data_IF_756791219473
#
_entry.id   IF_756791219473
#
_cell.length_a   1.000
_cell.length_b   1.000
_cell.length_c   1.000
_cell.angle_alpha   90.00
_cell.angle_beta   90.00
_cell.angle_gamma   90.00
#
_symmetry.space_group_name_H-M   'P 1'
#
loop_
_entity.id
_entity.type
_entity.pdbx_description
1 polymer ?
#
# COMPACT_ATOMS: atom_id res chain seq x y z
N UNK A 1 -4.10 -29.20 -3.17
CA UNK A 1 -4.62 -28.56 -4.52
C UNK A 1 -5.22 -29.39 -5.60
N UNK A 2 -4.38 -30.18 -6.39
CA UNK A 2 -4.67 -30.77 -7.54
C UNK A 2 -5.95 -32.33 -6.83
N UNK A 3 -6.16 -32.79 -6.00
CA UNK A 3 -6.73 -33.62 -5.95
C UNK A 3 -8.58 -32.73 -5.20
N UNK A 4 -8.20 -31.77 -5.11
CA UNK A 4 -9.27 -31.06 -4.52
C UNK A 4 -9.86 -30.32 -5.84
N UNK A 5 -9.04 -29.44 -7.27
CA UNK A 5 -9.44 -29.44 -8.00
C UNK A 5 -10.46 -30.71 -8.50
N UNK A 6 -10.05 -32.24 -8.53
CA UNK A 6 -10.15 -33.36 -9.10
C UNK A 6 -11.69 -33.55 -8.50
N UNK A 7 -11.76 -33.38 -7.39
CA UNK A 7 -12.83 -33.54 -6.50
C UNK A 7 -14.35 -32.67 -7.04
N UNK A 8 -13.76 -31.24 -6.67
CA UNK A 8 -15.10 -30.43 -7.59
C UNK A 8 -15.00 -30.59 -8.99
N UNK A 9 -14.27 -31.36 -9.82
CA UNK A 9 -14.85 -31.87 -11.38
C UNK A 9 -15.84 -32.56 -11.32
N UNK A 10 -15.33 -34.14 -10.46
CA UNK A 10 -15.99 -35.20 -10.04
C UNK A 10 -17.38 -34.99 -9.16
N UNK A 11 -17.83 -33.90 -8.80
CA UNK A 11 -18.71 -33.61 -8.09
C UNK A 11 -19.87 -32.76 -9.17
N UNK A 12 -19.11 -31.40 -10.08
CA UNK A 12 -19.84 -31.05 -11.32
C UNK A 12 -20.25 -32.37 -12.22
N UNK A 13 -19.55 -33.09 -12.27
CA UNK A 13 -19.80 -34.10 -13.44
C UNK A 13 -21.06 -35.06 -13.05
N UNK A 14 -20.90 -35.20 -11.25
CA UNK A 14 -22.18 -36.41 -10.92
C UNK A 14 -21.56 -37.45 -11.01
N UNK A 15 -20.11 -37.56 -10.90
CA UNK A 15 -19.23 -38.90 -10.59
C UNK A 15 -19.13 -39.32 -9.40
N UNK A 16 -19.84 -40.47 -8.66
CA UNK A 16 -19.46 -40.59 -7.11
C UNK A 16 -18.34 -41.50 -6.61
N UNK A 17 -17.72 -42.39 -7.77
CA UNK A 17 -16.32 -43.39 -7.39
C UNK A 17 -15.43 -42.64 -7.39
N UNK A 18 -14.68 -42.84 -6.04
CA UNK A 18 -13.47 -42.85 -5.49
C UNK A 18 -12.24 -43.62 -6.53
N UNK A 19 -12.54 -44.59 -7.27
CA UNK A 19 -11.75 -45.10 -7.97
C UNK A 19 -11.57 -44.41 -9.54
N UNK A 20 -12.36 -43.17 -9.66
CA UNK A 20 -11.82 -42.54 -10.96
C UNK A 20 -11.07 -41.68 -10.89
N UNK A 21 -9.78 -41.80 -11.49
CA UNK A 21 -8.76 -40.59 -12.10
C UNK A 21 -8.71 -39.83 -13.14
N UNK A 22 -9.16 -38.11 -12.15
CA UNK A 22 -8.91 -37.47 -13.45
C UNK A 22 -7.52 -37.16 -14.47
N UNK A 23 -7.85 -37.55 -16.10
CA UNK A 23 -6.75 -37.77 -16.71
C UNK A 23 -6.98 -35.68 -17.92
N UNK A 24 -8.00 -35.22 -17.69
CA UNK A 24 -8.25 -33.85 -18.43
C UNK A 24 -9.88 -34.13 -19.44
N UNK A 25 -10.10 -32.78 -20.01
CA UNK A 25 -10.77 -32.92 -20.84
C UNK A 25 -10.74 -32.70 -22.42
N UNK A 26 -11.37 -33.23 -22.70
CA UNK A 26 -10.65 -32.95 -24.92
C UNK A 26 -11.98 -33.18 -25.41
N UNK A 27 -12.02 -32.51 -26.52
CA UNK A 27 -13.20 -32.25 -27.12
C UNK A 27 -13.71 -33.37 -28.57
N UNK A 28 -14.84 -33.60 -28.49
CA UNK A 28 -14.92 -34.68 -29.39
C UNK A 28 -16.35 -34.22 -30.41
N UNK A 29 -16.20 -34.76 -31.50
CA UNK A 29 -17.71 -34.37 -32.63
C UNK A 29 -18.21 -35.66 -33.11
N UNK A 30 -19.74 -35.04 -33.24
CA UNK A 30 -20.54 -36.25 -33.60
C UNK A 30 -21.54 -35.56 -34.12
N UNK A 31 -21.63 -36.34 -35.67
CA UNK A 31 -21.99 -36.20 -36.47
C UNK A 31 -23.91 -37.04 -36.35
N UNK A 32 -24.89 -36.14 -36.45
CA UNK A 32 -26.71 -37.00 -36.75
C UNK A 32 -27.16 -36.00 -37.95
N UNK A 33 -27.19 -36.94 -38.37
CA UNK A 33 -27.50 -36.62 -39.96
C UNK A 33 -26.28 -35.80 -40.73
N UNK A 34 -27.06 -34.59 -41.26
CA UNK A 34 -26.47 -33.72 -41.77
C UNK A 34 -25.33 -32.59 -40.88
N UNK A 35 -25.73 -32.45 -39.75
CA UNK A 35 -25.03 -31.46 -38.76
C UNK A 35 -24.17 -32.05 -37.49
N UNK A 36 -23.10 -31.40 -37.41
CA UNK A 36 -21.94 -31.67 -36.93
C UNK A 36 -21.92 -31.23 -35.77
N UNK A 37 -21.85 -31.72 -34.40
CA UNK A 37 -21.66 -31.23 -33.40
C UNK A 37 -20.84 -31.45 -32.59
N UNK A 38 -20.31 -30.38 -31.71
CA UNK A 38 -19.09 -30.88 -30.79
C UNK A 38 -19.76 -30.60 -29.45
N UNK A 39 -19.14 -31.50 -28.54
CA UNK A 39 -18.85 -32.01 -27.00
C UNK A 39 -17.94 -32.02 -26.49
N UNK A 40 -17.55 -32.01 -25.38
CA UNK A 40 -16.70 -32.18 -24.18
C UNK A 40 -16.88 -33.86 -23.46
N UNK A 41 -16.13 -34.20 -23.41
CA UNK A 41 -16.23 -35.31 -22.25
C UNK A 41 -14.84 -35.10 -21.72
N UNK A 42 -15.11 -35.38 -20.58
CA UNK A 42 -14.28 -35.65 -19.50
C UNK A 42 -13.62 -37.24 -19.11
N UNK A 43 -12.44 -37.42 -19.16
CA UNK A 43 -11.95 -38.00 -19.26
C UNK A 43 -10.86 -39.02 -17.88
N UNK A 44 -11.45 -39.80 -17.47
CA UNK A 44 -11.20 -40.88 -16.21
C UNK A 44 -10.24 -41.88 -16.29
N UNK A 45 -9.50 -42.38 -15.34
CA UNK A 45 -8.96 -43.54 -15.45
C UNK A 45 -9.50 -44.26 -14.16
N UNK A 46 -10.13 -45.60 -14.61
CA UNK A 46 -10.55 -46.40 -13.68
C UNK A 46 -9.36 -47.44 -13.07
N UNK A 47 -9.01 -47.01 -12.04
CA UNK A 47 -8.10 -47.99 -11.27
C UNK A 47 -8.26 -49.28 -11.25
N UNK A 48 -9.69 -49.25 -10.55
CA UNK A 48 -9.92 -50.93 -10.61
C UNK A 48 -9.93 -51.90 -11.79
N UNK A 49 -10.48 -50.62 -12.83
CA UNK A 49 -10.65 -51.68 -14.50
C UNK A 49 -9.24 -51.58 -15.35
N UNK A 50 -8.80 -50.15 -14.83
CA UNK A 50 -7.40 -50.26 -15.57
C UNK A 50 -7.56 -49.83 -16.92
N UNK A 51 -9.00 -48.89 -16.71
CA UNK A 51 -9.34 -48.43 -18.66
C UNK A 51 -9.77 -46.95 -18.63
N UNK A 52 -10.21 -46.64 -19.73
CA UNK A 52 -10.21 -44.98 -19.64
C UNK A 52 -11.58 -45.10 -19.77
N UNK A 53 -12.16 -44.05 -18.86
CA UNK A 53 -13.86 -43.91 -18.79
C UNK A 53 -14.43 -42.66 -19.65
N UNK A 54 -14.64 -42.21 -20.26
CA UNK A 54 -15.11 -40.97 -21.07
C UNK A 54 -16.58 -40.61 -20.21
N UNK A 55 -16.53 -39.08 -19.65
CA UNK A 55 -18.26 -38.51 -18.74
C UNK A 55 -18.31 -37.64 -19.94
N UNK A 56 -18.88 -37.42 -20.24
CA UNK A 56 -20.05 -36.42 -21.07
C UNK A 56 -20.23 -35.05 -20.57
N UNK A 57 -19.89 -34.12 -20.60
CA UNK A 57 -19.76 -33.09 -19.73
C UNK A 57 -21.26 -32.29 -20.49
N UNK A 58 -21.77 -31.60 -19.48
CA UNK A 58 -23.19 -31.09 -19.86
C UNK A 58 -22.78 -29.48 -20.54
N UNK A 59 -23.34 -29.22 -21.52
CA UNK A 59 -23.49 -27.84 -22.01
C UNK A 59 -23.12 -26.73 -21.20
N UNK A 60 -24.31 -26.40 -20.18
CA UNK A 60 -24.23 -25.75 -19.17
C UNK A 60 -22.81 -25.81 -17.99
N UNK A 61 -22.19 -26.37 -17.80
CA UNK A 61 -21.25 -26.85 -16.98
C UNK A 61 -19.58 -27.03 -17.94
N UNK A 62 -19.48 -27.23 -19.17
CA UNK A 62 -18.50 -27.06 -19.95
C UNK A 62 -17.69 -25.43 -19.79
N UNK A 63 -18.01 -24.32 -19.59
CA UNK A 63 -16.70 -23.17 -19.08
C UNK A 63 -16.71 -23.54 -17.61
N UNK A 64 -17.29 -23.85 -16.88
CA UNK A 64 -16.64 -24.20 -15.48
C UNK A 64 -16.00 -25.48 -15.19
N UNK A 65 -15.84 -26.71 -16.17
CA UNK A 65 -15.25 -27.72 -16.41
C UNK A 65 -13.68 -27.28 -16.95
N UNK A 66 -14.08 -26.77 -17.40
CA UNK A 66 -12.54 -26.13 -18.26
C UNK A 66 -11.85 -25.47 -17.90
N UNK A 67 -12.29 -24.33 -16.75
CA UNK A 67 -11.51 -23.40 -15.91
C UNK A 67 -10.61 -24.35 -14.56
N UNK A 68 -11.76 -25.35 -14.45
CA UNK A 68 -11.12 -26.63 -13.50
C UNK A 68 -9.99 -27.31 -14.02
N UNK A 69 -10.44 -27.18 -15.19
CA UNK A 69 -8.77 -28.23 -15.94
C UNK A 69 -7.97 -27.28 -15.88
N UNK A 70 -7.47 -26.34 -16.03
CA UNK A 70 -6.42 -25.30 -16.32
C UNK A 70 -5.74 -25.62 -15.27
N UNK A 71 -6.68 -25.22 -14.16
CA UNK A 71 -5.97 -25.39 -12.84
C UNK A 71 -5.39 -26.49 -12.39
N UNK A 72 -5.86 -27.65 -12.98
CA UNK A 72 -5.79 -28.95 -12.70
C UNK A 72 -4.54 -29.48 -13.47
N UNK A 73 -4.10 -28.67 -14.27
CA UNK A 73 -3.54 -28.79 -15.64
C UNK A 73 -1.91 -28.04 -15.09
N UNK A 74 -2.14 -26.82 -14.42
CA UNK A 74 -1.28 -25.80 -14.19
C UNK A 74 -0.42 -26.47 -12.47
N UNK A 75 -1.38 -27.34 -11.65
CA UNK A 75 -0.82 -28.06 -10.31
C UNK A 75 0.10 -29.25 -11.04
N UNK A 76 -0.55 -29.60 -12.17
CA UNK A 76 0.11 -31.17 -12.41
C UNK A 76 1.76 -30.95 -13.20
N UNK A 77 1.94 -29.64 -13.74
CA UNK A 77 3.16 -29.51 -14.39
C UNK A 77 3.81 -28.72 -13.03
N UNK A 78 3.56 -27.62 -12.23
CA UNK A 78 4.18 -27.70 -10.78
C UNK A 78 4.83 -29.35 -10.29
N UNK A 79 3.49 -29.94 -10.12
CA UNK A 79 3.92 -31.33 -9.26
C UNK A 79 5.18 -32.08 -9.93
N UNK A 80 4.95 -32.25 -11.80
CA UNK A 80 6.50 -32.64 -12.40
C UNK A 80 7.52 -31.97 -12.03
N UNK A 81 7.55 -30.49 -12.04
CA UNK A 81 8.86 -29.68 -11.78
C UNK A 81 9.55 -29.98 -10.84
N UNK A 82 8.61 -30.37 -9.71
CA UNK A 82 9.06 -30.36 -8.24
C UNK A 82 9.77 -31.99 -8.17
N UNK A 83 8.49 -32.73 -8.88
CA UNK A 83 9.59 -34.17 -8.99
C UNK A 83 10.78 -34.29 -9.93
N UNK A 84 10.83 -33.38 -10.79
CA UNK A 84 12.04 -33.38 -11.47
C UNK A 84 13.63 -32.68 -10.64
N UNK A 85 13.19 -31.67 -9.92
CA UNK A 85 14.25 -30.91 -9.52
C UNK A 85 14.23 -32.05 -7.78
N UNK A 86 13.30 -32.94 -7.15
CA UNK A 86 13.97 -33.47 -6.48
C UNK A 86 14.83 -34.99 -6.67
N UNK A 87 14.29 -35.78 -7.93
CA UNK A 87 14.91 -36.35 -8.58
C UNK A 87 16.96 -35.98 -9.16
N UNK A 88 16.96 -34.61 -9.65
CA UNK A 88 18.04 -34.05 -9.47
C UNK A 88 18.82 -33.58 -8.13
N UNK A 89 17.96 -33.22 -7.19
CA UNK A 89 18.63 -33.30 -5.77
C UNK A 89 19.16 -35.10 -5.30
N UNK A 90 17.80 -35.77 -5.68
CA UNK A 90 18.32 -36.97 -5.17
C UNK A 90 19.65 -37.56 -5.84
N UNK A 91 19.93 -37.45 -7.23
CA UNK A 91 20.54 -37.87 -7.85
C UNK A 91 22.31 -37.24 -7.60
N UNK A 92 22.06 -36.49 -7.11
CA UNK A 92 23.64 -35.17 -6.49
C UNK A 92 23.74 -36.00 -5.32
N UNK A 93 22.94 -36.53 -4.52
CA UNK A 93 22.79 -36.41 -3.13
C UNK A 93 22.73 -37.55 -2.83
N UNK A 94 23.62 -38.69 -2.97
CA UNK A 94 23.24 -40.49 -2.36
C UNK A 94 23.17 -40.50 -0.77
N UNK A 95 23.11 -39.58 -0.13
CA UNK A 95 22.72 -39.18 1.32
C UNK A 95 21.10 -38.98 1.51
N UNK A 96 20.50 -40.07 2.10
CA UNK A 96 19.11 -39.75 2.65
C UNK A 96 18.95 -38.93 3.77
N UNK A 97 19.84 -38.49 4.62
CA UNK A 97 19.45 -37.75 5.73
C UNK A 97 19.92 -36.28 4.89
N UNK A 98 21.33 -36.36 4.38
CA UNK A 98 21.26 -34.77 3.64
C UNK A 98 19.85 -34.16 2.57
N UNK A 99 19.07 -35.63 2.29
CA UNK A 99 18.16 -34.71 1.29
C UNK A 99 16.97 -34.40 2.37
N UNK A 100 16.77 -35.02 3.08
CA UNK A 100 16.15 -34.72 4.47
C UNK A 100 15.94 -33.45 4.82
N UNK A 101 17.11 -33.06 5.14
CA UNK A 101 18.24 -31.64 5.68
C UNK A 101 17.62 -30.38 4.66
N UNK A 102 18.06 -31.12 3.39
CA UNK A 102 17.45 -29.71 2.86
C UNK A 102 15.84 -29.82 2.15
N UNK A 103 15.05 -30.80 2.60
CA UNK A 103 13.79 -30.10 2.04
C UNK A 103 12.98 -29.93 3.44
N UNK A 104 13.80 -30.54 4.73
CA UNK A 104 13.09 -29.25 5.59
C UNK A 104 13.32 -27.74 5.57
N UNK A 105 14.56 -27.76 5.03
CA UNK A 105 15.08 -26.41 5.27
C UNK A 105 13.88 -25.48 4.20
N UNK A 106 13.87 -26.01 3.03
CA UNK A 106 12.92 -25.78 1.65
C UNK A 106 11.27 -25.97 2.27
N UNK A 107 10.99 -26.47 3.39
CA UNK A 107 9.68 -26.46 3.27
C UNK A 107 9.59 -25.01 4.63
N UNK A 108 10.43 -25.15 5.66
CA UNK A 108 10.27 -24.31 6.61
C UNK A 108 11.04 -22.66 5.88
N UNK A 109 11.36 -22.53 4.74
CA UNK A 109 11.68 -21.45 4.35
C UNK A 109 10.14 -20.94 3.48
N UNK A 110 9.60 -22.25 3.05
CA UNK A 110 8.65 -21.78 2.15
C UNK A 110 7.12 -21.13 3.07
N UNK A 111 6.94 -22.43 4.17
CA UNK A 111 6.04 -21.80 5.40
C UNK A 111 6.72 -20.38 6.38
N UNK A 112 7.72 -19.92 6.47
CA UNK A 112 8.12 -18.98 6.56
C UNK A 112 7.84 -17.66 5.46
N UNK A 113 7.62 -17.71 4.53
CA UNK A 113 7.71 -17.07 3.38
C UNK A 113 5.89 -16.70 3.34
N UNK A 114 5.19 -17.52 3.00
CA UNK A 114 3.70 -17.40 3.21
C UNK A 114 3.29 -17.08 4.36
N UNK A 115 3.56 -17.40 6.43
CA UNK A 115 3.60 -16.65 7.17
C UNK A 115 3.74 -15.17 7.26
N UNK A 116 5.00 -14.67 6.50
CA UNK A 116 5.63 -13.32 6.57
C UNK A 116 5.09 -12.50 5.52
N UNK A 117 4.33 -13.27 4.71
CA UNK A 117 3.24 -12.40 3.86
C UNK A 117 1.88 -12.37 4.29
N UNK A 118 1.69 -13.47 4.85
CA UNK A 118 -0.04 -12.96 5.37
C UNK A 118 0.34 -12.37 6.82
N UNK A 119 1.51 -12.04 7.77
CA UNK A 119 1.50 -10.61 8.60
C UNK A 119 1.39 -9.68 8.03
N UNK A 120 2.43 -9.66 6.41
CA UNK A 120 2.60 -8.17 6.29
C UNK A 120 1.07 -7.80 5.87
N UNK A 121 0.12 -8.61 5.08
CA UNK A 121 -0.94 -7.73 4.67
C UNK A 121 -1.72 -7.42 5.70
N UNK A 122 -2.03 -7.96 6.76
CA UNK A 122 -2.43 -8.35 8.02
C UNK A 122 -2.32 -6.55 8.60
N UNK A 123 -1.28 -6.73 8.66
CA UNK A 123 -0.74 -5.75 10.00
C UNK A 123 -0.25 -4.66 9.24
N UNK A 124 -0.13 -4.71 8.00
CA UNK A 124 -0.26 -3.39 7.05
C UNK A 124 -1.34 -2.39 6.97
N UNK A 125 -2.59 -3.30 7.19
CA UNK A 125 -3.79 -2.75 6.67
C UNK A 125 -4.11 -2.01 8.37
N UNK A 126 -4.26 -2.62 9.67
CA UNK A 126 -3.92 -2.16 10.81
C UNK A 126 -3.10 -0.95 10.98
N UNK A 127 -1.99 -0.65 10.87
CA UNK A 127 -1.05 0.15 10.74
C UNK A 127 -1.31 1.58 9.57
N UNK A 128 -2.05 1.26 8.55
CA UNK A 128 -2.61 2.19 7.82
C UNK A 128 -3.95 2.96 8.63
N UNK A 129 -4.92 2.15 9.34
CA UNK A 129 -5.71 2.48 9.70
C UNK A 129 -5.36 3.67 11.01
N UNK A 130 -4.17 3.04 12.06
CA UNK A 130 -3.77 3.98 12.84
C UNK A 130 -3.29 4.80 12.60
N UNK A 131 -2.43 4.95 10.93
CA UNK A 131 -1.88 6.36 10.23
C UNK A 131 -2.55 7.12 10.24
N UNK A 132 -3.83 6.81 9.36
CA UNK A 132 -5.04 7.74 9.46
C UNK A 132 -5.50 8.69 10.75
N UNK A 133 -5.78 7.11 11.68
CA UNK A 133 -6.29 7.84 12.68
C UNK A 133 -5.12 8.75 13.59
N UNK A 134 -3.87 8.65 13.72
CA UNK A 134 -3.05 9.90 14.58
C UNK A 134 -2.49 10.68 13.70
N UNK A 135 -3.20 10.85 11.86
CA UNK A 135 -2.55 11.85 11.17
C UNK A 135 -1.90 13.11 12.13
N UNK A 136 -3.14 13.85 12.22
CA UNK A 136 -2.81 15.45 13.22
C UNK A 136 -1.46 15.09 13.79
N UNK A 137 -1.62 14.18 15.05
CA UNK A 137 -0.37 14.01 15.92
C UNK A 137 1.14 13.70 15.10
N UNK A 138 0.96 12.64 13.98
CA UNK A 138 1.99 12.60 12.95
C UNK A 138 2.73 13.52 12.22
N UNK A 139 2.05 14.45 11.97
CA UNK A 139 2.13 15.65 10.88
C UNK A 139 3.21 16.93 12.46
N UNK A 140 2.69 16.99 13.16
CA UNK A 140 2.90 17.63 14.19
C UNK A 140 4.19 17.39 14.77
N UNK A 141 4.61 16.08 14.90
CA UNK A 141 5.72 15.65 15.17
C UNK A 141 6.92 15.57 14.54
N UNK A 142 6.43 15.54 13.00
CA UNK A 142 7.21 15.61 12.23
C UNK A 142 7.75 17.01 11.34
N UNK A 143 6.72 18.00 11.99
CA UNK A 143 7.70 19.56 11.78
C UNK A 143 8.22 19.82 12.87
N UNK A 144 7.91 19.33 13.97
CA UNK A 144 8.88 19.24 15.18
C UNK A 144 10.26 18.67 15.25
N UNK A 145 10.37 17.69 14.22
CA UNK A 145 11.62 16.90 13.92
C UNK A 145 11.78 16.19 14.82
N UNK A 146 11.07 14.79 14.72
CA UNK A 146 11.62 13.80 15.46
C UNK A 146 13.24 13.16 14.66
N UNK A 147 14.06 12.78 15.83
CA UNK A 147 15.54 12.14 15.43
C UNK A 147 15.79 11.17 15.71
N UNK A 148 15.30 10.28 16.40
CA UNK A 148 15.58 8.45 17.27
C UNK A 148 14.28 7.93 16.90
N UNK A 149 12.98 8.21 17.52
CA UNK A 149 11.94 7.76 17.24
C UNK A 149 11.52 7.80 15.86
N UNK A 150 11.15 6.60 14.86
CA UNK A 150 11.06 6.32 13.61
C UNK A 150 9.60 6.27 13.62
N UNK A 151 8.38 6.54 12.77
CA UNK A 151 7.10 6.67 12.32
C UNK A 151 6.67 5.61 13.16
N UNK A 152 6.77 4.93 12.79
CA UNK A 152 6.21 3.49 13.45
C UNK A 152 6.28 3.13 15.12
N UNK A 153 7.49 3.65 15.64
CA UNK A 153 7.38 3.35 16.65
C UNK A 153 6.71 4.72 17.70
N UNK A 154 6.54 6.25 17.09
CA UNK A 154 5.65 7.29 17.31
C UNK A 154 4.47 7.01 17.46
N UNK A 155 3.88 5.99 15.82
CA UNK A 155 2.78 5.54 15.94
C UNK A 155 2.21 4.18 16.89
N UNK A 156 2.62 3.11 17.36
CA UNK A 156 2.78 2.27 18.52
C UNK A 156 2.54 3.01 19.85
N UNK A 157 3.04 4.51 19.82
CA UNK A 157 3.22 5.24 21.35
C UNK A 157 1.74 5.91 21.56
N UNK A 158 1.28 6.64 20.51
CA UNK A 158 0.59 6.99 20.22
C UNK A 158 -0.87 6.07 20.32
N UNK A 159 -1.14 4.99 19.71
CA UNK A 159 -1.63 4.36 19.57
C UNK A 159 -2.10 3.40 20.89
N UNK A 160 -0.90 3.05 21.51
CA UNK A 160 -1.35 2.76 23.18
C UNK A 160 -1.56 3.59 24.08
N UNK A 161 -1.26 5.27 23.50
CA UNK A 161 -1.72 6.11 24.70
C UNK A 161 -3.50 6.37 24.28
N UNK A 162 -3.58 5.97 22.98
CA UNK A 162 -5.14 5.93 22.91
C UNK A 162 -5.75 4.89 23.59
N UNK A 163 -5.56 4.11 23.78
CA UNK A 163 -6.17 2.66 24.54
C UNK A 163 -6.18 3.04 25.87
N UNK A 164 -5.20 3.76 26.59
CA UNK A 164 -5.37 3.55 28.05
C UNK A 164 -5.75 4.89 28.60
N UNK A 165 -6.36 5.64 27.23
CA UNK A 165 -7.43 6.70 27.85
C UNK A 165 -8.58 6.66 26.85
N UNK A 166 -9.15 5.36 26.36
CA UNK A 166 -10.52 5.27 25.83
C UNK A 166 -11.35 5.42 26.39
N UNK A 167 -11.62 5.34 27.72
CA UNK A 167 -12.88 5.87 28.76
C UNK A 167 -13.08 7.31 28.97
N UNK A 168 -12.15 8.38 28.36
CA UNK A 168 -12.03 9.46 28.85
C UNK A 168 -11.66 10.54 27.43
N UNK A 169 -12.83 10.47 26.68
CA UNK A 169 -13.20 10.72 25.21
C UNK A 169 -13.35 12.17 25.38
N UNK A 170 -13.46 12.97 26.18
CA UNK A 170 -13.82 14.34 26.70
C UNK A 170 -11.96 14.88 26.98
N UNK A 171 -11.52 14.52 26.95
CA UNK A 171 -9.73 14.51 27.72
C UNK A 171 -8.52 13.67 26.98
N UNK A 172 -9.35 13.08 25.96
CA UNK A 172 -8.36 12.21 24.80
C UNK A 172 -7.55 13.24 23.98
N UNK A 173 -7.97 14.53 23.31
CA UNK A 173 -7.14 15.49 22.55
C UNK A 173 -6.29 15.93 23.45
N UNK A 174 -6.44 16.61 24.67
CA UNK A 174 -5.62 17.05 25.77
C UNK A 174 -4.20 15.64 25.94
N UNK A 175 -5.01 14.81 26.08
CA UNK A 175 -4.03 13.47 26.49
C UNK A 175 -2.39 13.06 25.39
N UNK A 176 -3.49 13.65 23.99
CA UNK A 176 -2.66 13.15 22.82
C UNK A 176 -1.86 14.32 22.66
N UNK A 177 -2.27 15.35 22.94
CA UNK A 177 -1.44 16.61 22.74
C UNK A 177 0.17 16.09 23.77
N UNK A 178 -0.62 16.35 25.24
CA UNK A 178 0.59 15.90 26.10
C UNK A 178 1.56 15.14 25.48
N UNK A 179 0.81 13.78 25.12
CA UNK A 179 1.55 12.86 24.43
C UNK A 179 2.40 13.41 23.50
N UNK A 180 2.14 14.11 22.17
CA UNK A 180 2.96 14.79 21.55
C UNK A 180 4.36 15.00 21.65
N UNK A 181 4.00 16.03 23.00
CA UNK A 181 4.81 16.75 23.50
C UNK A 181 6.03 16.10 24.23
N UNK A 182 5.35 14.80 24.99
CA UNK A 182 6.24 14.14 25.83
C UNK A 182 7.14 12.65 25.15
N UNK A 183 6.48 12.82 23.79
CA UNK A 183 7.38 11.92 22.75
C UNK A 183 8.70 13.05 22.16
N UNK A 184 8.38 14.58 21.56
CA UNK A 184 9.43 15.13 21.40
C UNK A 184 10.30 15.24 22.65
N UNK A 185 9.71 15.84 23.56
CA UNK A 185 10.68 16.24 24.65
C UNK A 185 11.76 15.15 25.02
N UNK A 186 11.31 13.78 25.17
CA UNK A 186 12.22 12.60 25.68
C UNK A 186 13.09 12.39 23.92
N UNK A 187 12.67 12.62 22.68
CA UNK A 187 13.37 11.98 21.47
C UNK A 187 14.61 13.09 21.52
N UNK A 188 14.10 14.65 22.03
CA UNK A 188 15.22 15.59 21.79
C UNK A 188 16.34 15.67 22.94
N UNK A 189 15.35 15.36 24.34
CA UNK A 189 16.62 15.57 25.40
C UNK A 189 17.46 14.40 26.18
N UNK A 190 17.07 13.13 25.55
CA UNK A 190 17.93 12.08 26.47
C UNK A 190 18.96 11.76 25.87
N UNK A 191 20.09 11.80 27.07
CA UNK A 191 21.35 10.88 26.85
C UNK A 191 21.19 9.24 26.87
N UNK A 192 20.07 8.66 27.13
CA UNK A 192 19.64 7.30 27.63
C UNK A 192 19.44 6.20 26.38
N UNK A 193 20.38 5.44 26.31
CA UNK A 193 20.49 4.39 25.37
C UNK A 193 19.21 4.13 25.04
N UNK A 194 18.29 4.27 24.85
CA UNK A 194 16.78 3.80 24.60
C UNK A 194 16.06 4.74 24.91
N UNK A 195 15.13 5.86 24.54
CA UNK A 195 14.42 6.37 24.46
C UNK A 195 13.07 5.84 24.29
N UNK A 196 12.90 4.80 23.73
CA UNK A 196 11.54 4.20 23.35
C UNK A 196 11.35 3.50 24.96
N UNK A 197 12.45 2.78 25.52
CA UNK A 197 12.41 2.27 26.56
C UNK A 197 11.51 3.18 27.85
N UNK A 198 12.31 4.01 27.26
CA UNK A 198 12.03 5.07 28.65
C UNK A 198 10.50 5.79 28.19
N UNK A 199 9.52 6.05 27.24
CA UNK A 199 8.74 6.93 26.78
C UNK A 199 7.81 5.62 27.47
N UNK A 200 8.14 4.10 27.14
CA UNK A 200 6.78 3.00 27.63
C UNK A 200 6.60 3.15 28.90
N UNK A 201 7.67 3.87 30.06
CA UNK A 201 7.82 3.55 31.04
C UNK A 201 6.98 5.05 31.74
N UNK A 202 7.05 6.47 31.11
CA UNK A 202 6.56 7.76 30.90
C UNK A 202 5.08 7.35 30.48
N UNK A 203 4.64 6.72 29.89
CA UNK A 203 3.21 6.48 29.80
C UNK A 203 2.89 5.30 29.93
N UNK A 204 3.14 4.92 31.22
CA UNK A 204 2.93 3.44 32.14
C UNK A 204 2.52 2.12 31.12
N UNK A 205 3.03 1.89 29.93
CA UNK A 205 2.59 0.84 29.23
C UNK A 205 3.13 -0.13 29.66
N UNK A 206 2.12 -1.26 29.45
CA UNK A 206 2.97 -2.73 29.58
C UNK A 206 3.82 -3.59 29.05
N UNK A 207 4.55 -4.19 29.10
CA UNK A 207 5.39 -4.99 28.05
C UNK A 207 4.91 -5.71 27.34
N UNK A 208 3.81 -5.69 26.88
CA UNK A 208 3.36 -6.33 25.80
C UNK A 208 1.75 -5.28 26.07
N UNK A 209 1.60 -5.14 24.43
CA UNK A 209 0.49 -4.65 24.18
C UNK A 209 0.18 -4.90 22.43
N UNK A 210 -1.12 -4.64 22.41
CA UNK A 210 -1.88 -5.21 20.77
C UNK A 210 -1.40 -4.19 20.19
N UNK A 211 -0.73 -3.11 19.94
CA UNK A 211 0.10 -2.47 18.87
C UNK A 211 1.70 -3.30 18.61
N UNK A 212 1.79 -4.14 19.48
CA UNK A 212 3.52 -4.18 19.52
C UNK A 212 4.16 -4.95 18.58
N UNK A 213 3.11 -5.45 17.49
CA UNK A 213 3.42 -5.86 15.97
C UNK A 213 3.90 -4.49 15.36
N UNK A 214 3.86 -3.37 15.50
CA UNK A 214 4.72 -2.00 14.42
C UNK A 214 5.82 -1.93 15.52
N UNK A 215 6.36 -2.60 16.69
CA UNK A 215 7.83 -2.84 16.80
C UNK A 215 8.41 -3.74 15.99
N UNK A 216 7.93 -4.82 15.09
CA UNK A 216 8.49 -5.70 14.17
C UNK A 216 9.60 -5.36 13.52
N UNK A 217 10.73 -5.80 13.47
CA UNK A 217 11.77 -5.53 12.77
C UNK A 217 11.56 -5.66 10.94
N UNK A 218 10.75 -6.79 10.95
CA UNK A 218 10.31 -6.86 9.69
C UNK A 218 9.31 -5.91 9.07
N UNK A 219 8.57 -5.90 10.09
CA UNK A 219 7.30 -4.87 9.55
C UNK A 219 8.05 -3.16 9.48
N UNK A 220 8.52 -2.68 10.22
CA UNK A 220 9.09 -1.77 10.57
C UNK A 220 10.04 -1.45 8.98
N UNK A 221 10.81 -2.55 8.49
CA UNK A 221 11.69 -2.40 7.30
C UNK A 221 10.78 -2.86 6.12
N UNK A 222 9.43 -2.88 5.88
CA UNK A 222 8.67 -2.83 4.71
C UNK A 222 7.85 -1.56 5.03
N UNK A 223 7.12 -1.14 5.94
CA UNK A 223 6.14 -0.29 6.61
C UNK A 223 6.79 1.08 6.59
N UNK A 224 7.54 1.12 6.86
CA UNK A 224 8.13 2.48 7.60
C UNK A 224 8.64 3.23 5.94
N UNK A 225 9.27 3.01 4.89
CA UNK A 225 8.92 3.93 3.95
C UNK A 225 7.96 4.27 3.14
N UNK A 226 6.79 3.12 3.23
CA UNK A 226 5.67 3.63 3.04
C UNK A 226 4.50 4.60 3.86
N UNK A 227 4.72 4.50 4.74
CA UNK A 227 4.13 5.36 5.70
C UNK A 227 4.38 7.11 5.68
N UNK A 228 5.77 6.62 5.74
CA UNK A 228 7.08 7.97 5.60
C UNK A 228 6.96 9.15 4.18
N UNK A 229 6.56 7.99 2.86
CA UNK A 229 6.17 8.65 2.13
C UNK A 229 4.59 9.50 1.94
N UNK A 230 3.61 8.32 2.49
CA UNK A 230 2.18 8.95 2.81
C UNK A 230 2.32 10.37 3.84
N UNK A 231 2.99 11.08 4.80
CA UNK A 231 3.05 11.64 5.86
C UNK A 231 4.16 12.94 4.99
N UNK A 232 5.06 12.66 3.88
CA UNK A 232 5.33 13.38 3.51
C UNK A 232 4.22 14.19 2.52
N UNK A 233 3.71 13.15 1.89
CA UNK A 233 2.34 13.89 0.65
C UNK A 233 1.21 14.95 1.09
N UNK A 234 0.87 14.00 3.12
CA UNK A 234 0.06 14.68 3.44
C UNK A 234 0.58 16.30 3.66
N UNK A 235 1.69 16.60 4.47
CA UNK A 235 2.33 17.20 4.39
C UNK A 235 2.37 18.58 3.77
N UNK A 236 2.95 17.88 2.05
CA UNK A 236 2.92 19.28 1.50
C UNK A 236 1.40 19.09 0.63
N UNK A 237 0.66 19.00 1.12
CA UNK A 237 -1.20 19.13 1.02
C UNK A 237 -1.15 20.05 2.07
N UNK A 238 -0.98 20.12 3.28
CA UNK A 238 -1.66 21.08 4.26
C UNK A 238 -0.43 22.44 3.86
N UNK A 239 0.65 22.31 3.81
CA UNK A 239 1.48 23.20 3.43
C UNK A 239 1.19 24.14 2.57
N UNK A 240 0.76 23.54 0.82
CA UNK A 240 0.33 23.89 -0.08
C UNK A 240 -0.97 24.83 0.13
N UNK A 241 -1.71 24.19 1.17
CA UNK A 241 -3.05 24.92 1.36
C UNK A 241 -2.68 25.92 2.06
N UNK A 242 -1.95 26.17 3.26
CA UNK A 242 -1.89 27.30 3.86
C UNK A 242 -1.36 28.64 2.80
N UNK A 243 -0.22 28.01 2.22
CA UNK A 243 0.52 29.24 1.64
C UNK A 243 -0.57 29.38 0.26
N UNK A 244 -1.81 28.57 -0.48
CA UNK A 244 -2.41 28.87 -0.83
C UNK A 244 -3.19 30.36 -0.16
N UNK A 245 -3.86 30.06 0.61
CA UNK A 245 -4.92 30.55 1.86
C UNK A 245 -3.76 32.22 1.61
N UNK A 246 -2.67 32.22 2.28
CA UNK A 246 -1.86 33.09 1.90
C UNK A 246 -2.00 34.04 0.79
N UNK A 247 -1.66 33.28 -0.55
CA UNK A 247 -1.40 34.14 -1.84
C UNK A 247 -3.22 34.74 -1.65
N UNK A 248 -4.09 33.86 -1.66
CA UNK A 248 -5.56 34.54 -1.81
C UNK A 248 -5.76 35.62 -1.26
N UNK A 249 -5.65 35.82 0.09
CA UNK A 249 -5.74 36.93 0.83
C UNK A 249 -4.38 38.12 0.56
N UNK A 250 -3.51 37.82 -0.11
CA UNK A 250 -2.43 38.76 -0.34
C UNK A 250 -3.52 39.28 -1.92
N UNK A 251 -3.76 38.27 -2.74
CA UNK A 251 -4.33 38.94 -4.01
C UNK A 251 -5.75 39.69 -3.29
N UNK A 252 -6.27 39.81 -2.58
CA UNK A 252 -7.86 40.37 -2.63
C UNK A 252 -7.37 41.89 -1.79
N UNK A 253 -6.03 41.81 -1.47
CA UNK A 253 -5.26 43.50 -0.95
C UNK A 253 -5.15 44.05 -1.87
N UNK A 254 -4.52 43.95 -2.88
CA UNK A 254 -4.33 44.46 -4.74
C UNK A 254 -5.08 45.34 -4.78
N UNK A 255 -4.69 46.79 -4.85
CA UNK A 255 -5.17 47.47 -5.37
C UNK A 255 -5.71 47.18 -7.02
N UNK A 256 -7.12 48.12 -7.52
CA UNK A 256 -8.07 47.69 -8.99
C UNK A 256 -6.95 47.81 -9.53
N UNK A 257 -6.12 48.76 -10.39
CA UNK A 257 -5.24 48.86 -10.94
C UNK A 257 -3.93 47.71 -10.72
N UNK A 258 -3.66 46.86 -9.53
CA UNK A 258 -2.84 45.90 -9.79
C UNK A 258 -3.18 44.77 -10.49
N UNK A 259 -5.21 44.55 -9.80
CA UNK A 259 -6.08 43.50 -10.23
C UNK A 259 -5.75 43.70 -11.53
N UNK A 260 -6.14 44.65 -12.55
CA UNK A 260 -6.31 44.92 -13.89
C UNK A 260 -5.09 44.28 -14.14
N UNK A 261 -3.77 44.78 -13.86
CA UNK A 261 -2.88 44.39 -14.30
C UNK A 261 -2.38 42.64 -14.49
N UNK A 262 -3.06 42.20 -13.68
CA UNK A 262 -3.00 40.55 -13.58
C UNK A 262 -4.12 39.74 -14.46
N UNK A 263 -5.07 40.85 -14.69
CA UNK A 263 -6.21 39.68 -15.39
C UNK A 263 -5.85 39.93 -16.87
N UNK A 264 -5.13 41.30 -17.04
CA UNK A 264 -4.79 41.50 -18.44
C UNK A 264 -3.80 40.03 -19.06
N UNK A 265 -3.16 39.11 -18.48
CA UNK A 265 -2.28 38.52 -18.25
C UNK A 265 -2.58 37.48 -18.32
N UNK A 266 -3.48 36.72 -17.36
CA UNK A 266 -3.98 35.70 -16.52
C UNK A 266 -5.76 35.85 -16.53
N UNK A 267 -5.88 34.79 -17.18
CA UNK A 267 -7.67 34.73 -17.22
C UNK A 267 -8.31 34.34 -15.94
N UNK A 268 -7.61 33.95 -14.59
CA UNK A 268 -8.10 34.52 -13.28
C UNK A 268 -7.18 34.76 -12.61
N UNK A 269 -7.50 34.95 -11.38
CA UNK A 269 -6.71 34.83 -9.94
C UNK A 269 -6.20 33.75 -9.33
N UNK A 270 -7.51 32.49 -10.20
CA UNK A 270 -6.63 31.21 -9.21
C UNK A 270 -5.69 30.68 -10.34
N UNK A 271 -5.28 31.48 -11.36
CA UNK A 271 -4.46 30.76 -11.81
C UNK A 271 -2.79 31.37 -11.66
N UNK A 272 -2.81 32.78 -11.88
CA UNK A 272 -2.36 33.55 -10.81
C UNK A 272 -1.51 33.38 -9.47
N UNK A 273 -2.44 32.25 -8.68
CA UNK A 273 -1.87 32.20 -7.88
C UNK A 273 -1.75 30.95 -7.41
N UNK A 274 -1.51 29.81 -8.50
CA UNK A 274 -0.76 28.84 -8.81
C UNK A 274 0.50 29.31 -9.45
N UNK A 275 0.71 30.16 -10.11
CA UNK A 275 2.06 31.02 -10.86
C UNK A 275 2.86 31.38 -9.34
N UNK A 276 1.93 32.17 -8.86
CA UNK A 276 3.07 33.06 -7.83
C UNK A 276 3.47 31.74 -6.26
N UNK A 277 2.86 30.59 -6.76
CA UNK A 277 3.04 29.46 -5.35
C UNK A 277 4.41 28.84 -6.04
N UNK A 278 4.00 28.56 -7.29
CA UNK A 278 5.31 27.88 -7.94
C UNK A 278 6.69 28.84 -8.05
N UNK A 279 6.47 30.05 -8.24
CA UNK A 279 7.68 31.40 -8.36
C UNK A 279 8.28 31.12 -6.56
N UNK A 280 6.90 31.02 -5.97
CA UNK A 280 7.62 31.17 -4.25
C UNK A 280 8.87 29.81 -4.32
N UNK A 281 7.71 28.67 -4.47
CA UNK A 281 8.85 27.29 -4.21
C UNK A 281 9.93 27.31 -4.95
N UNK A 282 10.18 28.33 -5.99
CA UNK A 282 11.83 28.51 -6.62
C UNK A 282 12.05 29.38 -5.81
N UNK A 283 11.86 30.04 -5.07
CA UNK A 283 12.83 31.54 -4.52
C UNK A 283 13.47 31.65 -3.43
N UNK A 284 13.01 30.20 -2.68
CA UNK A 284 13.84 30.11 -1.35
C UNK A 284 13.38 30.99 0.24
N UNK A 285 12.65 32.15 -0.80
CA UNK A 285 12.27 33.21 0.59
C UNK A 285 10.99 32.86 1.26
N UNK A 286 10.64 33.64 2.58
CA UNK A 286 9.52 33.27 3.34
C UNK A 286 8.69 33.73 2.21
N UNK A 287 7.48 33.17 2.43
CA UNK A 287 6.56 33.56 1.54
C UNK A 287 5.95 35.38 2.26
N UNK A 288 5.94 35.83 3.00
CA UNK A 288 5.47 37.17 3.61
C UNK A 288 6.61 37.85 2.62
N UNK A 289 7.86 37.42 2.69
CA UNK A 289 8.92 38.29 1.86
C UNK A 289 8.61 38.61 0.40
N UNK A 290 8.55 36.81 0.17
CA UNK A 290 7.90 37.18 -1.70
C UNK A 290 6.83 37.96 -1.88
N UNK A 291 5.88 37.83 -1.31
CA UNK A 291 4.12 38.40 -0.90
C UNK A 291 4.42 39.70 -1.05
N UNK A 292 5.55 40.67 0.06
CA UNK A 292 5.95 41.65 -0.17
C UNK A 292 6.42 42.91 -1.67
N UNK A 293 7.80 41.28 -1.98
CA UNK A 293 8.20 42.00 -3.02
C UNK A 293 7.05 42.05 -4.66
N UNK A 294 6.07 41.36 -4.58
CA UNK A 294 5.21 40.79 -5.46
C UNK A 294 3.99 42.08 -5.52
N UNK A 295 3.69 42.53 -4.24
CA UNK A 295 2.98 43.63 -3.85
C UNK A 295 3.68 44.74 -4.53
N UNK A 296 4.82 45.15 -3.76
CA UNK A 296 5.25 46.45 -4.55
C UNK A 296 5.12 46.42 -6.10
N UNK A 297 6.04 45.11 -6.61
CA UNK A 297 5.89 45.13 -7.91
C UNK A 297 4.80 45.52 -8.64
N UNK A 298 3.60 44.79 -8.95
CA UNK A 298 2.32 44.94 -9.01
C UNK A 298 1.42 46.53 -8.86
N UNK A 299 2.16 47.04 -7.52
CA UNK A 299 1.53 48.60 -7.41
C UNK A 299 2.01 49.28 -8.02
N UNK A 300 3.54 49.29 -8.46
CA UNK A 300 4.20 50.31 -9.33
C UNK A 300 3.93 51.10 -10.87
N UNK A 301 3.82 52.42 -9.75
CA UNK A 301 3.24 53.27 -10.83
C UNK A 301 3.58 54.18 -12.08
N UNK A 302 3.13 54.24 -13.48
CA UNK A 302 3.99 54.41 -14.40
C UNK A 302 3.65 53.87 -15.84
N UNK A 303 4.02 54.20 -16.81
CA UNK A 303 3.55 54.16 -18.55
C UNK A 303 4.70 52.95 -18.54
N UNK A 304 5.74 53.41 -18.46
CA UNK A 304 6.46 52.28 -18.91
C UNK A 304 6.83 51.43 -17.34
N UNK A 305 6.68 51.55 -16.07
CA UNK A 305 6.17 50.47 -15.23
C UNK A 305 5.01 49.42 -15.60
N UNK A 306 3.91 49.88 -16.06
CA UNK A 306 3.20 48.79 -16.76
C UNK A 306 3.46 47.97 -18.00
N UNK A 307 4.66 48.30 -18.88
CA UNK A 307 4.83 47.59 -19.64
C UNK A 307 5.86 46.33 -18.67
N UNK A 308 6.68 46.77 -18.35
CA UNK A 308 7.57 46.33 -17.11
C UNK A 308 6.76 45.16 -16.91
N UNK A 309 5.76 45.38 -15.98
CA UNK A 309 5.24 44.28 -15.36
C UNK A 309 4.51 43.21 -16.26
N UNK A 310 3.61 44.11 -17.46
CA UNK A 310 2.87 43.23 -18.50
C UNK A 310 4.10 42.07 -18.90
N UNK A 311 5.32 42.46 -18.93
CA UNK A 311 6.10 41.96 -19.44
C UNK A 311 6.80 40.79 -18.80
N UNK A 312 7.25 40.65 -17.68
CA UNK A 312 6.89 39.36 -16.68
C UNK A 312 6.43 39.01 -16.62
N UNK A 313 5.12 39.23 -16.40
CA UNK A 313 3.58 38.06 -16.13
C UNK A 313 3.78 37.47 -17.13
N UNK A 314 3.84 37.93 -18.50
CA UNK A 314 3.58 37.51 -19.54
C UNK A 314 4.94 36.28 -19.36
N UNK A 315 5.71 36.35 -19.39
CA UNK A 315 6.87 35.33 -19.62
C UNK A 315 6.18 34.18 -18.35
N UNK A 316 5.50 34.78 -17.06
CA UNK A 316 5.32 33.42 -16.29
C UNK A 316 4.10 32.42 -16.62
N UNK A 317 3.50 33.07 -17.79
CA UNK A 317 2.16 32.66 -18.24
C UNK A 317 2.57 31.21 -19.21
N UNK A 318 3.98 30.82 -19.30
CA UNK A 318 4.16 30.36 -20.30
C UNK A 318 4.55 28.79 -19.56
#
# INVERSE_FOLDING_TARGET
MREEVERKIKEVLGVKEETLKYEGVFRRRKRKGAKEYEYLEAKFYDIEEKKIVNVHVPVKKENLVLELDRHWKESKKREKELEKRLKEIISEYKNPDLIREILERLLEEGIRREAKDYAYEKYKKEALELFERFKPYLIKLRRERLKRINLLQALYLLANVKEMFQEKEEELEKVMERAVKTILFRDQNQKLQSPLGVLKNDFFLPKETPYDFLLSRFLQAELEPVLEKLLKAEIEKEETQEAMGEIAEFLTELSEEAKSRVLKVFPSFSQFSKVLYREWKKSGQSLKDFLVDWKSFLEFKGKEAEKEVLNVLSKLNL
#
